data_IF_308185128534
#
_entry.id   IF_308185128534
#
_cell.length_a   1.000
_cell.length_b   1.000
_cell.length_c   1.000
_cell.angle_alpha   90.00
_cell.angle_beta   90.00
_cell.angle_gamma   90.00
#
_symmetry.space_group_name_H-M   'P 1'
#
loop_
_entity.id
_entity.type
_entity.pdbx_description
1 polymer ?
#
# COMPACT_ATOMS: atom_id res chain seq x y z
N UNK A 1 -13.36 2.73 -4.30
CA UNK A 1 -12.75 2.74 -4.08
C UNK A 1 -11.99 2.80 -2.54
N UNK A 2 -11.29 1.87 -2.08
CA UNK A 2 -10.80 1.93 -0.73
C UNK A 2 -9.54 2.81 -0.47
N UNK A 3 -10.14 4.04 0.79
CA UNK A 3 -9.29 5.34 1.03
C UNK A 3 -8.89 4.67 2.14
N UNK A 4 -8.65 3.00 2.39
CA UNK A 4 -7.91 2.31 3.97
C UNK A 4 -6.56 2.23 3.12
N UNK A 5 -6.70 1.33 1.76
CA UNK A 5 -5.43 0.97 0.78
C UNK A 5 -4.38 2.18 1.10
N UNK A 6 -5.06 2.95 0.50
CA UNK A 6 -4.29 4.43 -0.36
C UNK A 6 -3.73 4.86 0.66
N UNK A 7 -4.46 5.08 1.92
CA UNK A 7 -3.69 5.58 2.78
C UNK A 7 -2.90 5.04 3.79
N UNK A 8 -2.92 3.59 3.66
CA UNK A 8 -1.63 2.75 3.81
C UNK A 8 -0.68 2.41 3.27
N UNK A 9 -0.54 2.60 2.36
CA UNK A 9 0.40 2.58 0.82
C UNK A 9 1.06 4.21 1.48
N UNK A 10 0.69 4.96 1.38
CA UNK A 10 1.32 6.83 1.48
C UNK A 10 1.92 6.13 2.83
N UNK A 11 1.16 6.14 4.03
CA UNK A 11 2.21 6.14 5.45
C UNK A 11 2.94 4.68 5.44
N UNK A 12 3.07 3.65 4.77
CA UNK A 12 4.22 2.81 4.65
C UNK A 12 5.37 3.57 3.74
N UNK A 13 5.02 4.68 2.72
CA UNK A 13 6.23 4.86 2.59
C UNK A 13 6.34 6.39 2.54
N UNK A 14 6.19 7.03 3.31
CA UNK A 14 6.18 8.19 4.09
C UNK A 14 7.43 8.13 5.07
N UNK A 15 6.45 7.44 6.21
CA UNK A 15 6.92 6.71 7.53
C UNK A 15 8.24 5.65 8.14
N UNK A 16 9.27 5.71 8.13
CA UNK A 16 10.60 5.29 8.14
C UNK A 16 9.52 3.48 9.49
N UNK A 17 9.25 4.34 10.66
CA UNK A 17 8.96 3.44 11.39
C UNK A 17 7.65 2.75 11.21
N UNK A 18 6.68 3.12 10.18
CA UNK A 18 5.69 2.46 9.66
C UNK A 18 6.10 1.36 8.49
N UNK A 19 7.00 1.32 7.72
CA UNK A 19 7.99 0.85 6.95
C UNK A 19 8.93 -0.51 7.65
N UNK A 20 8.73 -0.18 9.14
CA UNK A 20 9.97 -0.81 9.96
C UNK A 20 8.75 -2.16 10.45
N UNK A 21 7.51 -1.70 10.78
CA UNK A 21 6.62 -2.17 11.39
C UNK A 21 5.93 -3.07 10.66
N UNK A 22 5.68 -2.91 8.88
CA UNK A 22 5.37 -3.76 8.36
C UNK A 22 6.23 -4.22 8.15
N UNK A 23 7.45 -4.58 7.93
CA UNK A 23 8.33 -5.01 7.70
C UNK A 23 8.72 -6.47 9.27
N UNK A 24 8.02 -6.57 10.21
CA UNK A 24 8.16 -7.08 11.35
C UNK A 24 6.83 -7.54 11.64
N UNK A 25 5.71 -6.94 11.19
CA UNK A 25 4.13 -7.19 11.65
C UNK A 25 3.25 -6.73 10.35
N UNK A 26 3.53 -7.46 9.05
CA UNK A 26 2.56 -7.23 7.66
C UNK A 26 0.98 -7.18 7.97
N UNK A 27 0.89 -8.22 8.81
CA UNK A 27 -0.44 -8.37 8.89
C UNK A 27 -1.48 -7.58 9.89
N UNK A 28 -0.39 -7.48 10.99
CA UNK A 28 -0.91 -6.71 12.03
C UNK A 28 -1.17 -5.20 12.08
N UNK A 29 -0.28 -4.63 11.26
CA UNK A 29 0.17 -3.16 10.48
C UNK A 29 -1.22 -3.18 9.90
N UNK A 30 -1.54 -3.95 8.60
CA UNK A 30 -2.62 -4.15 7.59
C UNK A 30 -4.28 -4.18 8.42
N UNK A 31 -4.25 -5.17 9.31
CA UNK A 31 -5.38 -4.90 10.15
C UNK A 31 -5.92 -3.69 11.08
N UNK A 32 -4.52 -2.47 11.26
CA UNK A 32 -4.75 -0.97 11.80
C UNK A 32 -5.21 -0.56 11.12
N UNK A 33 -5.22 -0.58 9.58
CA UNK A 33 -6.06 -0.06 8.23
C UNK A 33 -6.95 -0.34 8.07
N UNK A 34 -7.41 -1.48 8.44
CA UNK A 34 -8.63 -1.86 8.11
C UNK A 34 -8.97 -2.42 7.15
N UNK A 35 -7.50 -2.87 6.17
CA UNK A 35 -7.59 -3.69 5.17
C UNK A 35 -8.91 -5.03 4.83
N UNK A 36 -9.21 -5.14 3.98
CA UNK A 36 -9.97 -6.29 3.37
C UNK A 36 -8.75 -7.48 3.00
N UNK A 37 -9.03 -8.64 3.60
CA UNK A 37 -8.67 -9.80 3.16
C UNK A 37 -7.91 -10.00 1.77
N UNK A 38 -8.74 -9.38 0.85
CA UNK A 38 -8.18 -9.34 -0.79
C UNK A 38 -7.57 -7.99 -0.85
N UNK A 39 -7.21 -6.88 -0.45
CA UNK A 39 -6.21 -6.02 -0.49
C UNK A 39 -5.34 -6.38 0.48
N UNK A 40 -5.49 -6.94 1.40
CA UNK A 40 -3.92 -7.28 2.53
C UNK A 40 -3.70 -8.86 1.37
N UNK A 41 -3.71 -9.23 0.15
CA UNK A 41 -3.02 -10.35 -0.10
C UNK A 41 -2.72 -9.94 -1.15
N UNK A 42 -3.02 -8.28 -2.08
CA UNK A 42 -2.93 -7.75 -2.62
C UNK A 42 -1.12 -7.28 -2.60
N UNK A 43 -1.21 -6.57 -0.88
CA UNK A 43 -0.45 -6.14 -0.84
C UNK A 43 0.83 -6.96 -0.39
N UNK A 44 0.67 -8.17 0.49
CA UNK A 44 1.77 -9.34 0.46
C UNK A 44 2.16 -10.00 -0.50
N UNK A 45 1.55 -10.13 -1.48
CA UNK A 45 1.89 -10.47 -2.56
C UNK A 45 2.66 -9.70 -3.95
N UNK A 46 2.68 -8.50 -3.56
CA UNK A 46 3.25 -7.29 -4.57
C UNK A 46 2.53 -7.14 -5.64
N UNK A 47 1.45 -7.46 -5.65
CA UNK A 47 0.33 -7.44 -6.52
C UNK A 47 0.01 -5.60 -7.35
N UNK A 48 0.77 -5.23 -7.91
CA UNK A 48 1.04 -4.19 -8.02
C UNK A 48 -0.17 -3.71 -9.69
N UNK A 49 -0.12 -4.60 -10.36
CA UNK A 49 -1.35 -4.74 -11.06
C UNK A 49 -2.58 -4.56 -10.54
N UNK A 50 -3.25 -5.44 -9.54
CA UNK A 50 -4.18 -5.37 -8.10
C UNK A 50 -4.75 -4.63 -7.85
N UNK A 51 -3.21 -3.72 -6.97
CA UNK A 51 -3.42 -2.31 -5.73
C UNK A 51 -3.51 -1.40 -6.71
N UNK A 52 -2.81 -1.43 -8.35
CA UNK A 52 -3.42 -0.03 -9.09
C UNK A 52 -4.71 -0.05 -9.58
N UNK A 53 -5.44 -1.41 -9.73
CA UNK A 53 -6.68 -1.64 -10.47
C UNK A 53 -7.56 -0.72 -9.23
N UNK A 54 -7.13 -1.72 -7.68
CA UNK A 54 -7.93 -0.65 -6.63
C UNK A 54 -8.00 0.49 -6.17
N UNK A 55 -6.68 1.17 -6.52
CA UNK A 55 -6.62 2.90 -6.61
C UNK A 55 -7.24 3.59 -7.99
N UNK A 56 -7.44 2.72 -9.07
CA UNK A 56 -7.84 3.69 -10.26
C UNK A 56 -6.85 4.32 -10.85
N UNK A 57 -5.53 4.06 -10.66
CA UNK A 57 -4.67 4.33 -11.71
C UNK A 57 -4.24 5.70 -11.12
N UNK A 58 -4.75 6.27 -10.29
CA UNK A 58 -3.77 7.20 -9.12
C UNK A 58 -2.49 7.61 -8.99
N UNK A 59 -1.87 6.57 -9.10
CA UNK A 59 -0.43 6.67 -8.54
C UNK A 59 0.25 5.55 -9.19
N UNK A 60 1.97 6.21 -9.38
CA UNK A 60 2.84 5.22 -9.66
C UNK A 60 3.47 4.74 -8.94
N UNK A 61 3.32 3.45 -9.20
CA UNK A 61 3.80 2.09 -7.82
C UNK A 61 5.20 1.92 -8.63
N UNK A 62 6.16 2.23 -8.03
CA UNK A 62 7.60 1.72 -8.62
C UNK A 62 7.71 0.39 -8.30
N UNK A 63 8.86 -0.66 -8.90
CA UNK A 63 8.50 -2.18 -8.58
C UNK A 63 9.83 -1.98 -7.54
N UNK A 64 10.68 -1.34 -7.00
CA UNK A 64 11.94 -1.73 -5.92
C UNK A 64 11.78 -0.95 -4.82
N UNK A 65 10.91 -0.26 -4.48
CA UNK A 65 10.55 0.18 -2.90
C UNK A 65 9.26 -0.27 -2.82
N UNK A 66 8.95 -1.04 -1.28
CA UNK A 66 7.94 -1.66 -0.87
C UNK A 66 6.18 -0.34 -0.91
N UNK A 67 6.48 -0.09 -2.60
CA UNK A 67 5.35 1.30 -2.90
C UNK A 67 6.44 2.51 -2.80
N UNK A 68 6.65 3.24 -3.87
CA UNK A 68 6.95 4.72 -3.86
C UNK A 68 5.17 4.86 -4.52
N UNK A 69 4.46 5.95 -3.61
CA UNK A 69 3.46 6.32 -4.39
C UNK A 69 3.68 7.82 -5.18
N UNK A 70 4.07 8.04 -6.19
CA UNK A 70 3.99 9.44 -6.68
C UNK A 70 2.78 9.89 -7.16
N UNK A 71 2.26 11.21 -6.41
CA UNK A 71 1.13 11.39 -6.73
C UNK A 71 1.58 12.54 -8.09
N UNK A 72 0.29 11.97 -9.42
CA UNK A 72 0.31 12.31 -10.70
C UNK A 72 0.19 13.69 -10.33
N UNK A 73 0.84 14.40 -10.75
CA UNK A 73 1.07 16.18 -10.89
C UNK A 73 0.27 16.07 -12.47
N UNK A 74 -0.99 16.75 -12.30
CA UNK A 74 -1.38 16.98 -13.41
C UNK A 74 -0.57 18.26 -14.24
#
# INVERSE_FOLDING_TARGET
MSDNLKRFLVDVTENPDLKDQYKKDKTGLMDQYNLTKEEQTMVANQDLDGINKALNDEYDLAPNSIIRVNKKQL
#
